data_IF_733173066294
#
_entry.id   IF_733173066294
#
_cell.length_a   1.000
_cell.length_b   1.000
_cell.length_c   1.000
_cell.angle_alpha   90.00
_cell.angle_beta   90.00
_cell.angle_gamma   90.00
#
_symmetry.space_group_name_H-M   'P 1'
#
loop_
_entity.id
_entity.type
_entity.pdbx_description
1 polymer ?
#
# COMPACT_ATOMS: atom_id res chain seq x y z
N UNK A 1 -32.36 23.88 -6.85
CA UNK A 1 -31.87 22.92 -5.56
C UNK A 1 -30.22 23.43 -5.50
N UNK A 2 -29.85 24.01 -3.98
CA UNK A 2 -29.05 24.30 -3.72
C UNK A 2 -27.84 23.29 -3.10
N UNK A 3 -27.23 23.21 -3.83
CA UNK A 3 -25.90 21.79 -3.90
C UNK A 3 -25.34 22.13 -2.44
N UNK A 4 -24.90 21.54 -1.87
CA UNK A 4 -24.30 21.46 -0.54
C UNK A 4 -22.88 21.78 -0.98
N UNK A 5 -21.82 22.78 -0.48
CA UNK A 5 -20.60 23.30 -1.11
C UNK A 5 -19.14 22.31 -0.43
N UNK A 6 -19.80 20.94 0.64
CA UNK A 6 -19.36 20.51 1.41
C UNK A 6 -19.94 18.66 0.32
N UNK A 7 -18.90 18.21 -0.74
CA UNK A 7 -18.95 16.94 -1.22
C UNK A 7 -19.52 15.75 -0.12
N UNK A 8 -20.15 14.69 -0.62
CA UNK A 8 -20.26 13.51 0.47
C UNK A 8 -18.77 13.48 0.83
N UNK A 9 -18.38 12.75 2.14
CA UNK A 9 -17.37 12.67 2.70
C UNK A 9 -16.98 11.29 2.04
N UNK A 10 -15.07 11.00 2.04
CA UNK A 10 -14.76 10.29 1.72
C UNK A 10 -15.48 8.73 2.55
N UNK A 11 -15.42 7.56 1.70
CA UNK A 11 -15.71 6.63 2.55
C UNK A 11 -14.73 6.28 3.42
N UNK A 12 -14.84 6.51 4.93
CA UNK A 12 -14.39 6.29 6.06
C UNK A 12 -14.27 4.76 6.66
N UNK A 13 -15.16 3.90 6.13
CA UNK A 13 -15.34 2.47 6.40
C UNK A 13 -14.00 1.54 6.88
N UNK A 14 -13.75 1.14 7.81
CA UNK A 14 -12.25 0.54 7.51
C UNK A 14 -12.64 -0.63 6.90
N UNK A 15 -11.33 -1.35 6.22
CA UNK A 15 -11.38 -2.21 5.41
C UNK A 15 -10.22 -3.45 6.42
N UNK A 16 -11.32 -4.30 7.04
CA UNK A 16 -10.24 -5.40 7.55
C UNK A 16 -9.89 -6.82 6.42
N UNK A 17 -8.17 -6.48 6.71
CA UNK A 17 -7.52 -7.47 5.74
C UNK A 17 -7.02 -8.49 6.86
N UNK A 18 -6.87 -9.71 6.66
CA UNK A 18 -6.65 -11.00 7.43
C UNK A 18 -5.28 -11.32 6.11
N UNK A 19 -4.31 -11.57 6.98
CA UNK A 19 -3.06 -11.84 6.40
C UNK A 19 -2.32 -13.17 6.81
N UNK A 20 -1.62 -14.01 6.42
CA UNK A 20 -1.10 -15.05 7.14
C UNK A 20 0.31 -14.37 6.15
N UNK A 21 1.56 -14.82 7.59
CA UNK A 21 3.18 -14.35 7.25
C UNK A 21 3.86 -15.70 7.45
N UNK A 22 5.15 -15.38 7.16
CA UNK A 22 6.11 -16.55 7.63
C UNK A 22 6.41 -16.46 9.02
N UNK A 23 7.29 -17.74 9.68
CA UNK A 23 7.38 -17.43 11.51
C UNK A 23 8.56 -16.82 11.28
N UNK A 24 9.24 -16.34 10.55
CA UNK A 24 10.59 -15.18 10.74
C UNK A 24 9.60 -13.71 10.78
N UNK A 25 8.82 -13.78 9.94
CA UNK A 25 8.45 -12.05 9.41
C UNK A 25 7.21 -12.18 10.81
N UNK A 26 6.77 -12.95 11.51
CA UNK A 26 6.00 -12.98 12.94
C UNK A 26 6.81 -12.62 13.90
N UNK A 27 7.85 -12.79 13.89
CA UNK A 27 8.91 -12.96 15.27
C UNK A 27 9.86 -11.64 14.97
N UNK A 28 10.40 -11.12 13.81
CA UNK A 28 10.61 -9.85 13.59
C UNK A 28 9.70 -8.67 13.60
N UNK A 29 8.32 -9.21 13.26
CA UNK A 29 6.99 -8.16 13.56
C UNK A 29 7.47 -8.02 15.45
N UNK A 30 7.52 -9.52 16.24
CA UNK A 30 7.08 -9.26 17.51
C UNK A 30 9.04 -8.38 18.12
N UNK A 31 9.64 -8.38 17.34
CA UNK A 31 10.91 -7.60 18.20
C UNK A 31 10.80 -6.25 17.75
N UNK A 32 10.23 -6.09 16.98
CA UNK A 32 10.04 -4.38 16.41
C UNK A 32 8.94 -4.08 17.45
N UNK A 33 8.07 -4.67 17.80
CA UNK A 33 7.21 -3.85 18.88
C UNK A 33 8.14 -3.76 20.14
N UNK A 34 8.69 -4.60 20.45
CA UNK A 34 9.58 -4.40 21.88
C UNK A 34 10.10 -3.75 21.70
N UNK A 35 11.40 -2.79 20.39
CA UNK A 35 12.05 -2.21 20.35
C UNK A 35 10.86 -0.82 20.43
N UNK A 36 10.25 -1.04 20.18
CA UNK A 36 8.90 0.47 19.78
C UNK A 36 8.49 0.17 21.22
N UNK A 37 8.48 -0.06 21.82
CA UNK A 37 7.69 -0.14 23.67
C UNK A 37 9.54 0.69 24.11
N UNK A 38 10.42 -0.12 24.10
CA UNK A 38 11.60 0.49 24.29
C UNK A 38 12.17 2.29 24.10
N UNK A 39 11.47 2.03 22.74
CA UNK A 39 11.85 3.65 22.23
C UNK A 39 11.06 4.89 22.74
N UNK A 40 9.87 4.77 22.91
CA UNK A 40 8.62 5.09 23.27
C UNK A 40 7.88 5.33 24.35
N UNK A 41 7.99 3.94 25.20
CA UNK A 41 7.56 3.86 26.58
C UNK A 41 6.36 3.15 26.33
N UNK A 42 5.76 3.41 25.20
CA UNK A 42 4.16 3.27 24.78
C UNK A 42 4.18 1.46 24.38
N UNK A 43 3.68 0.89 24.95
CA UNK A 43 3.27 -0.96 24.30
C UNK A 43 2.04 -0.85 22.93
N UNK A 44 2.45 -1.29 22.05
CA UNK A 44 1.38 -1.32 20.90
C UNK A 44 1.59 -2.28 20.37
N UNK A 45 0.45 -3.35 20.51
CA UNK A 45 0.62 -4.76 19.52
C UNK A 45 1.09 -4.43 18.36
N UNK A 46 1.64 -5.75 17.49
CA UNK A 46 2.04 -5.79 15.91
C UNK A 46 0.60 -5.48 15.04
N UNK A 47 -0.52 -5.64 16.13
CA UNK A 47 -1.57 -5.69 14.48
C UNK A 47 -1.78 -3.85 14.65
N UNK A 48 -1.76 -3.02 15.64
CA UNK A 48 -1.92 -1.99 15.68
C UNK A 48 -0.91 -1.15 14.67
N UNK A 49 1.05 -1.60 15.04
CA UNK A 49 1.56 -1.02 14.20
C UNK A 49 1.94 -1.54 12.79
N UNK A 50 1.23 -2.47 12.05
CA UNK A 50 0.97 -3.37 11.08
C UNK A 50 0.41 -1.64 10.28
N UNK A 51 -0.48 -1.33 10.11
CA UNK A 51 -0.90 -0.35 9.70
C UNK A 51 -0.38 1.13 9.11
N UNK A 52 0.47 1.42 10.00
CA UNK A 52 1.38 2.43 10.16
C UNK A 52 2.45 2.22 9.51
N UNK A 53 3.08 0.84 9.66
CA UNK A 53 4.97 0.64 8.73
C UNK A 53 3.91 0.25 7.10
N UNK A 54 2.70 -0.18 6.71
CA UNK A 54 2.30 0.00 5.57
C UNK A 54 1.91 1.13 4.84
N UNK A 55 1.60 2.46 5.94
CA UNK A 55 1.62 3.42 5.22
C UNK A 55 3.01 4.33 4.74
N UNK A 56 4.03 3.70 5.72
CA UNK A 56 5.15 4.56 6.10
C UNK A 56 6.02 4.09 4.40
N UNK A 57 5.99 2.39 4.40
CA UNK A 57 6.11 1.75 3.00
C UNK A 57 5.68 2.19 1.84
N UNK A 58 4.57 2.29 1.94
CA UNK A 58 3.74 3.81 0.85
C UNK A 58 3.78 4.21 0.00
N UNK A 59 3.75 5.33 1.46
CA UNK A 59 4.70 6.67 1.25
C UNK A 59 6.44 7.33 0.93
N UNK A 60 7.07 6.16 1.31
CA UNK A 60 8.37 5.74 0.86
C UNK A 60 8.86 5.19 -0.55
N UNK A 61 7.71 4.30 -0.99
CA UNK A 61 7.83 3.96 -2.52
C UNK A 61 7.86 5.67 -3.56
N UNK A 62 8.80 5.90 -4.18
CA UNK A 62 8.14 6.79 -5.29
C UNK A 62 8.14 5.86 -6.51
N UNK A 63 8.40 5.03 -6.95
CA UNK A 63 7.80 4.59 -8.11
C UNK A 63 6.47 4.10 -7.70
N UNK A 64 5.94 3.33 -6.65
CA UNK A 64 4.11 3.68 -6.44
C UNK A 64 4.12 4.95 -5.86
N UNK A 65 4.21 5.86 -5.57
CA UNK A 65 3.93 7.30 -5.64
C UNK A 65 3.83 7.78 -7.26
N UNK A 66 4.35 7.44 -8.38
CA UNK A 66 4.42 7.77 -9.92
C UNK A 66 3.86 7.25 -10.04
N UNK A 67 3.51 5.97 -10.46
CA UNK A 67 2.51 5.29 -10.93
C UNK A 67 1.21 5.51 -10.38
N UNK A 68 1.12 6.04 -9.19
CA UNK A 68 -0.40 6.44 -8.50
C UNK A 68 -0.75 7.78 -9.19
N UNK A 69 0.21 8.66 -9.37
CA UNK A 69 -0.20 9.87 -10.00
C UNK A 69 0.05 9.85 -11.51
N UNK A 70 0.82 9.07 -12.10
CA UNK A 70 0.48 8.87 -14.05
C UNK A 70 -0.54 8.00 -14.29
N UNK A 71 -1.76 7.79 -13.15
CA UNK A 71 -2.76 6.33 -13.44
C UNK A 71 -2.27 4.96 -13.24
N UNK A 72 -2.84 4.30 -12.24
CA UNK A 72 -1.82 2.97 -11.88
C UNK A 72 -2.37 2.22 -13.70
N UNK A 73 -1.52 1.65 -14.25
CA UNK A 73 -1.67 0.79 -15.55
C UNK A 73 -2.98 -0.07 -14.76
N UNK A 74 -4.52 0.04 -15.75
CA UNK A 74 -5.21 -0.92 -15.67
C UNK A 74 -4.64 -2.56 -15.54
N UNK A 75 -4.86 -2.90 -14.43
CA UNK A 75 -4.52 -4.39 -14.28
C UNK A 75 -5.34 -5.06 -15.12
N UNK A 76 -4.23 -5.45 -16.22
CA UNK A 76 -5.39 -6.38 -17.60
C UNK A 76 -4.57 -5.91 -19.19
N UNK A 77 -4.15 -4.74 -19.39
CA UNK A 77 -3.15 -4.35 -20.47
C UNK A 77 -1.53 -4.42 -20.59
N UNK A 78 -1.51 -5.72 -20.51
CA UNK A 78 -0.01 -5.90 -20.84
C UNK A 78 -0.01 -6.33 -21.85
N UNK A 79 0.84 -5.58 -23.01
CA UNK A 79 1.58 -5.53 -24.21
C UNK A 79 0.73 -5.90 -25.09
N UNK A 80 0.65 -5.05 -26.06
CA UNK A 80 0.08 -5.42 -27.46
C UNK A 80 1.34 -5.84 -28.17
N UNK A 81 1.58 -7.22 -28.97
CA UNK A 81 2.89 -7.24 -29.84
C UNK A 81 3.46 -6.50 -30.13
N UNK A 82 4.67 -5.80 -30.48
CA UNK A 82 5.10 -5.29 -31.25
C UNK A 82 5.33 -5.95 -32.25
N UNK A 83 4.75 -5.47 -33.26
CA UNK A 83 4.35 -6.21 -35.06
C UNK A 83 5.73 -5.67 -35.46
N UNK A 84 7.00 -6.77 -35.32
CA UNK A 84 8.14 -6.79 -36.31
C UNK A 84 7.31 -6.39 -37.98
N UNK A 85 7.53 -5.40 -38.31
CA UNK A 85 6.75 -5.25 -39.77
C UNK A 85 8.91 -5.62 -40.93
N UNK A 86 9.11 -6.73 -40.87
CA UNK A 86 10.28 -6.93 -41.43
C UNK A 86 9.67 -6.79 -42.52
N UNK A 87 9.75 -6.19 -43.57
CA UNK A 87 9.51 -6.37 -44.87
C UNK A 87 10.96 -5.78 -45.95
N UNK A 88 11.20 -6.83 -47.03
CA UNK A 88 12.17 -6.70 -47.38
C UNK A 88 13.31 -7.98 -47.35
N UNK A 89 13.52 -8.53 -48.33
CA UNK A 89 13.65 -8.94 -50.15
C UNK A 89 13.05 -10.24 -50.36
#
# INVERSE_FOLDING_TARGET
MASLKLGKLPDRTPSKITITVSADLSQALNDYAVLYRQAYGEAETVAELIPYMLAGFLEGDRAFAKARKDGLPAAGMSEKPRRVSGSGS
#
